data_IF_941769659362
#
_entry.id   IF_941769659362
#
_cell.length_a   1.000
_cell.length_b   1.000
_cell.length_c   1.000
_cell.angle_alpha   90.00
_cell.angle_beta   90.00
_cell.angle_gamma   90.00
#
_symmetry.space_group_name_H-M   'P 1'
#
loop_
_entity.id
_entity.type
_entity.pdbx_description
1 polymer ?
#
# COMPACT_ATOMS: atom_id res chain seq x y z
N UNK A 1 -0.10 -13.37 -9.27
CA UNK A 1 -0.92 -12.52 -8.85
C UNK A 1 -0.90 -11.79 -9.60
N UNK A 2 -2.43 -11.10 -9.80
CA UNK A 2 -2.42 -9.49 -11.21
C UNK A 2 -2.84 -8.63 -10.28
N UNK A 3 -2.07 -7.11 -10.04
CA UNK A 3 -2.59 -6.47 -9.78
C UNK A 3 -2.80 -4.96 -10.48
N UNK A 4 -4.07 -4.51 -10.39
CA UNK A 4 -4.40 -3.59 -11.41
C UNK A 4 -4.88 -1.95 -10.85
N UNK A 5 -4.32 -0.89 -10.81
CA UNK A 5 -4.68 0.20 -10.07
C UNK A 5 -5.79 0.88 -10.57
N UNK A 6 -6.63 0.86 -9.82
CA UNK A 6 -8.03 1.74 -10.58
C UNK A 6 -8.05 3.54 -9.94
N UNK A 7 -6.91 3.81 -9.34
CA UNK A 7 -6.86 5.34 -9.42
C UNK A 7 -7.27 5.39 -7.62
N UNK A 8 -7.10 6.58 -6.91
CA UNK A 8 -6.84 7.12 -5.46
C UNK A 8 -6.37 6.47 -5.19
N UNK A 9 -6.92 4.95 -3.89
CA UNK A 9 -6.34 4.01 -3.01
C UNK A 9 -7.03 3.17 -3.23
N UNK A 10 -7.69 2.81 -4.62
CA UNK A 10 -8.43 1.74 -5.15
C UNK A 10 -7.35 0.39 -5.65
N UNK A 11 -7.56 -0.45 -5.52
CA UNK A 11 -6.85 -1.62 -6.16
C UNK A 11 -7.47 -2.98 -6.29
N UNK A 12 -7.41 -3.56 -8.10
CA UNK A 12 -7.92 -5.04 -7.58
C UNK A 12 -6.86 -6.01 -8.08
N UNK A 13 -7.04 -6.98 -7.17
CA UNK A 13 -5.80 -8.10 -6.90
C UNK A 13 -6.30 -9.21 -7.73
N UNK A 14 -6.42 -9.55 -8.17
CA UNK A 14 -6.84 -11.13 -9.39
C UNK A 14 -5.53 -12.41 -8.87
N UNK A 15 -6.22 -13.26 -8.48
CA UNK A 15 -5.26 -14.69 -8.33
C UNK A 15 -6.16 -16.18 -9.13
N UNK A 16 -6.07 -16.96 -9.52
CA UNK A 16 -6.84 -17.94 -9.88
C UNK A 16 -7.90 -17.83 -10.44
N UNK A 17 -8.55 -16.83 -11.14
CA UNK A 17 -9.81 -16.20 -11.37
C UNK A 17 -10.62 -15.06 -10.71
N UNK A 18 -10.22 -15.66 -9.16
CA UNK A 18 -10.47 -14.76 -7.97
C UNK A 18 -10.34 -13.36 -8.11
N UNK A 19 -11.31 -12.56 -7.60
CA UNK A 19 -11.16 -10.75 -7.53
C UNK A 19 -11.56 -10.24 -6.12
N UNK A 20 -10.55 -9.58 -5.71
CA UNK A 20 -10.83 -8.80 -4.56
C UNK A 20 -10.45 -7.27 -4.70
N UNK A 21 -11.54 -6.62 -5.05
CA UNK A 21 -10.86 -4.87 -4.76
C UNK A 21 -10.88 -4.48 -3.19
N UNK A 22 -9.80 -3.63 -3.37
CA UNK A 22 -9.63 -2.76 -2.01
C UNK A 22 -10.00 -1.48 -2.21
N UNK A 23 -10.65 -0.60 -1.26
CA UNK A 23 -10.94 0.81 -1.01
C UNK A 23 -11.45 1.16 -2.61
N UNK A 24 -12.68 0.82 -2.98
CA UNK A 24 -13.26 1.32 -3.85
C UNK A 24 -13.98 2.76 -3.06
N UNK A 25 -14.23 4.09 -4.23
CA UNK A 25 -13.87 5.47 -3.88
C UNK A 25 -15.65 5.38 -4.63
N UNK A 26 -16.52 5.96 -3.53
CA UNK A 26 -17.73 7.10 -4.07
C UNK A 26 -17.79 7.77 -5.11
N UNK A 27 -18.68 7.69 -6.13
CA UNK A 27 -19.18 8.44 -7.13
C UNK A 27 -18.98 10.09 -6.78
N UNK A 28 -17.72 10.77 -7.37
CA UNK A 28 -17.44 11.93 -7.44
C UNK A 28 -16.53 12.12 -6.08
N UNK A 29 -16.13 11.63 -5.04
CA UNK A 29 -15.86 11.44 -3.79
C UNK A 29 -13.98 11.68 -3.92
N UNK A 30 -13.67 11.68 -4.59
CA UNK A 30 -12.34 11.65 -5.52
C UNK A 30 -12.69 12.95 -6.48
N UNK A 31 -12.14 14.18 -6.43
CA UNK A 31 -12.14 15.25 -7.61
C UNK A 31 -11.33 14.39 -8.94
N UNK A 32 -11.57 14.41 -10.03
CA UNK A 32 -11.33 14.22 -11.69
C UNK A 32 -11.29 12.77 -11.69
N UNK A 33 -11.52 11.95 -11.21
CA UNK A 33 -11.70 10.51 -11.25
C UNK A 33 -13.01 10.02 -11.82
N UNK A 34 -12.59 9.40 -12.69
CA UNK A 34 -14.09 8.01 -13.52
C UNK A 34 -14.70 7.68 -12.45
N UNK A 35 -15.94 7.34 -12.62
CA UNK A 35 -16.67 6.36 -11.66
C UNK A 35 -16.09 4.98 -11.75
N UNK A 36 -16.66 4.26 -10.57
CA UNK A 36 -16.18 2.93 -10.69
C UNK A 36 -17.53 2.01 -11.69
N UNK A 37 -17.18 1.10 -12.43
CA UNK A 37 -18.05 -0.02 -12.76
C UNK A 37 -17.19 -0.93 -12.82
N UNK A 38 -16.77 -1.87 -11.43
CA UNK A 38 -16.15 -3.08 -11.06
C UNK A 38 -16.52 -4.08 -10.73
N UNK A 39 -16.60 -5.46 -11.27
CA UNK A 39 -17.04 -6.28 -10.73
C UNK A 39 -16.10 -6.90 -10.17
N UNK A 40 -16.28 -7.52 -8.92
CA UNK A 40 -15.52 -8.34 -8.26
C UNK A 40 -16.01 -9.59 -7.57
N UNK A 41 -14.76 -10.54 -6.85
CA UNK A 41 -15.30 -11.72 -5.84
C UNK A 41 -15.70 -11.11 -4.67
N UNK A 42 -14.42 -10.44 -3.96
CA UNK A 42 -14.70 -9.43 -2.46
C UNK A 42 -14.57 -8.12 -2.58
N UNK A 43 -15.14 -7.42 -1.87
CA UNK A 43 -14.72 -5.80 -1.61
C UNK A 43 -14.32 -6.02 -0.24
N UNK A 44 -13.30 -5.01 -0.25
CA UNK A 44 -12.26 -4.31 1.37
C UNK A 44 -12.16 -3.31 1.68
N UNK A 45 -12.44 -2.52 2.70
CA UNK A 45 -12.65 -1.03 2.46
C UNK A 45 -11.80 -1.09 4.32
N UNK A 46 -10.40 -0.47 3.81
CA UNK A 46 -9.96 0.34 4.65
C UNK A 46 -10.48 1.00 6.24
N UNK A 47 -11.24 1.77 5.86
CA UNK A 47 -12.14 2.62 6.52
C UNK A 47 -13.29 3.02 5.95
N UNK A 48 -14.27 4.03 6.58
CA UNK A 48 -15.74 4.23 6.09
C UNK A 48 -15.68 5.06 5.58
N UNK A 49 -14.86 6.25 4.87
CA UNK A 49 -14.57 7.42 4.37
C UNK A 49 -15.16 7.29 2.90
N UNK A 50 -16.20 8.32 2.16
CA UNK A 50 -16.67 7.95 0.57
C UNK A 50 -15.22 8.23 -0.67
N UNK A 51 -14.16 8.39 -0.18
CA UNK A 51 -13.05 7.84 -1.05
C UNK A 51 -12.30 6.48 -0.81
N UNK A 52 -12.96 5.91 0.42
CA UNK A 52 -12.70 4.70 0.46
C UNK A 52 -13.51 3.34 0.64
N UNK A 53 -14.75 3.67 0.70
CA UNK A 53 -15.90 2.73 1.00
C UNK A 53 -17.32 3.11 -0.15
N UNK A 54 -16.88 3.13 -1.28
CA UNK A 54 -17.94 3.05 -2.52
C UNK A 54 -18.28 2.04 -2.82
N UNK A 55 -18.82 0.99 -1.80
CA UNK A 55 -19.56 -0.26 -1.70
C UNK A 55 -20.53 -0.38 -3.35
N UNK A 56 -21.21 0.68 -3.65
CA UNK A 56 -22.83 0.59 -4.15
C UNK A 56 -21.90 0.63 -5.92
N UNK A 57 -20.32 1.02 -6.19
CA UNK A 57 -20.34 0.75 -7.29
C UNK A 57 -19.19 -0.38 -8.05
N UNK A 58 -19.46 -1.42 -6.46
CA UNK A 58 -19.01 -2.85 -7.12
C UNK A 58 -20.05 -3.48 -7.50
N UNK A 59 -19.78 -4.32 -7.77
CA UNK A 59 -20.94 -5.70 -8.46
C UNK A 59 -19.98 -6.70 -8.24
N UNK A 60 -20.39 -7.76 -7.28
CA UNK A 60 -20.23 -8.63 -6.44
C UNK A 60 -20.99 -9.81 -7.44
N UNK A 61 -19.53 -10.52 -7.89
CA UNK A 61 -19.96 -12.03 -9.05
C UNK A 61 -20.87 -13.48 -8.31
N UNK A 62 -20.94 -12.97 -7.09
CA UNK A 62 -21.73 -14.01 -6.23
C UNK A 62 -21.08 -15.25 -6.93
N UNK A 63 -19.71 -15.51 -7.58
CA UNK A 63 -19.81 -17.23 -7.81
C UNK A 63 -19.57 -18.49 -7.17
N UNK A 64 -19.76 -18.45 -5.91
CA UNK A 64 -19.44 -19.13 -5.13
C UNK A 64 -18.09 -19.62 -4.75
N UNK A 65 -17.13 -19.13 -5.31
CA UNK A 65 -15.62 -19.49 -4.99
C UNK A 65 -15.32 -19.33 -3.80
N UNK A 66 -14.19 -19.94 -3.83
CA UNK A 66 -13.73 -20.24 -2.62
C UNK A 66 -12.71 -19.57 -2.50
N UNK A 67 -11.96 -18.36 -1.67
CA UNK A 67 -11.06 -17.39 -2.40
C UNK A 67 -9.93 -17.91 -2.14
N UNK A 68 -8.85 -17.63 -2.92
CA UNK A 68 -7.71 -18.31 -2.60
C UNK A 68 -6.42 -17.79 -2.21
N UNK A 69 -7.18 -16.29 -1.73
CA UNK A 69 -6.89 -15.44 -0.69
C UNK A 69 -6.52 -15.75 0.61
N UNK A 70 -5.67 -15.81 1.09
CA UNK A 70 -5.61 -15.84 2.88
C UNK A 70 -5.53 -14.08 3.18
N UNK A 71 -6.52 -13.68 3.79
CA UNK A 71 -6.61 -12.00 3.65
C UNK A 71 -6.53 -11.80 5.75
N UNK A 72 -6.09 -10.77 6.23
CA UNK A 72 -5.55 -10.47 7.03
C UNK A 72 -5.96 -8.95 7.62
N UNK A 73 -6.84 -8.63 8.43
CA UNK A 73 -7.10 -7.50 8.73
C UNK A 73 -6.14 -6.75 9.81
N UNK A 74 -5.44 -5.93 10.04
CA UNK A 74 -4.61 -5.45 11.13
C UNK A 74 -5.70 -3.76 11.39
N UNK A 75 -6.07 -3.65 12.35
CA UNK A 75 -6.46 -2.55 13.14
C UNK A 75 -6.13 -0.95 13.45
N UNK A 76 -5.74 -0.50 12.85
CA UNK A 76 -4.39 0.67 13.02
C UNK A 76 -5.38 2.27 13.12
N UNK A 77 -4.65 3.48 12.57
CA UNK A 77 -5.20 5.01 12.54
C UNK A 77 -4.84 5.83 11.50
N UNK A 78 -5.93 6.61 11.46
CA UNK A 78 -5.67 6.65 10.43
C UNK A 78 -5.14 8.62 10.79
N UNK A 79 -4.86 8.71 11.55
CA UNK A 79 -3.77 9.59 12.17
C UNK A 79 -2.97 9.34 13.21
N UNK A 80 -1.77 10.69 13.88
CA UNK A 80 -0.63 10.25 14.86
C UNK A 80 -1.75 10.47 16.41
N UNK A 81 -2.72 10.39 16.45
CA UNK A 81 -3.86 10.91 17.51
C UNK A 81 -4.46 9.37 18.05
N UNK A 82 -4.47 8.34 17.22
CA UNK A 82 -5.09 7.07 17.83
C UNK A 82 -6.70 7.62 17.06
N UNK A 83 -6.73 8.38 16.09
CA UNK A 83 -7.97 8.33 15.12
C UNK A 83 -8.86 9.51 16.05
N UNK A 84 -8.55 10.40 16.62
CA UNK A 84 -8.85 11.79 17.35
C UNK A 84 -9.15 12.11 16.22
N UNK A 85 -8.66 12.97 15.21
CA UNK A 85 -8.63 14.17 14.45
C UNK A 85 -9.58 12.96 12.89
N UNK A 86 -9.23 11.86 12.65
CA UNK A 86 -9.90 10.77 11.44
C UNK A 86 -10.25 9.89 11.37
N UNK A 87 -10.53 8.71 12.80
CA UNK A 87 -10.53 7.50 13.18
C UNK A 87 -10.10 6.85 12.93
N UNK A 88 -10.63 5.56 12.84
CA UNK A 88 -9.82 4.35 12.28
C UNK A 88 -9.11 4.00 11.27
N UNK A 89 -8.22 2.80 11.02
CA UNK A 89 -7.75 3.08 9.53
C UNK A 89 -8.23 1.52 9.36
N UNK A 90 -7.86 0.57 8.37
CA UNK A 90 -7.50 -0.86 8.70
C UNK A 90 -6.09 -1.03 7.62
N UNK A 91 -5.74 -1.64 7.96
CA UNK A 91 -4.00 -2.04 6.95
C UNK A 91 -4.84 -3.73 6.39
N UNK A 92 -4.57 -3.92 5.17
CA UNK A 92 -5.36 -5.73 4.86
C UNK A 92 -3.78 -5.76 3.89
N UNK A 93 -3.73 -7.19 5.10
CA UNK A 93 -2.56 -8.12 4.22
C UNK A 93 -3.16 -9.42 3.57
N UNK A 94 -2.73 -9.34 2.47
CA UNK A 94 -3.39 -10.40 1.37
C UNK A 94 -2.43 -11.45 0.74
N UNK A 95 -2.68 -12.94 1.12
CA UNK A 95 -1.84 -13.73 0.61
C UNK A 95 -2.20 -14.75 -0.31
N UNK A 96 -1.52 -14.87 -1.26
CA UNK A 96 -1.79 -16.11 -2.07
C UNK A 96 -0.32 -15.82 -3.62
N UNK A 97 -0.57 -17.30 -4.03
CA UNK A 97 0.74 -17.53 -5.04
C UNK A 97 1.59 -17.15 -4.56
N UNK A 98 1.97 -17.52 -3.19
CA UNK A 98 3.30 -17.54 -2.30
C UNK A 98 3.94 -15.96 -1.69
N UNK A 99 2.89 -14.93 -2.33
CA UNK A 99 3.11 -13.72 -2.60
C UNK A 99 2.23 -12.83 -1.25
N UNK A 100 2.81 -11.87 -0.24
CA UNK A 100 2.15 -11.27 0.37
C UNK A 100 2.45 -9.60 -0.34
N UNK A 101 0.88 -9.27 -0.48
CA UNK A 101 0.48 -7.76 -0.67
C UNK A 101 0.22 -6.88 0.56
N UNK A 102 0.43 -5.94 0.71
CA UNK A 102 -0.33 -5.06 2.04
C UNK A 102 -0.84 -3.48 1.42
N UNK A 103 -1.81 -3.55 1.62
CA UNK A 103 -2.61 -2.47 1.53
C UNK A 103 -2.58 -1.63 2.76
N UNK A 104 -2.02 -0.13 3.09
CA UNK A 104 -1.95 0.31 3.84
C UNK A 104 -3.28 1.26 4.59
N UNK A 105 -4.11 1.35 3.70
CA UNK A 105 -5.29 2.28 3.64
C UNK A 105 -4.91 3.64 3.45
N UNK A 106 -5.46 4.35 4.81
CA UNK A 106 -4.66 5.86 4.75
C UNK A 106 -4.17 5.68 6.11
N UNK A 107 -2.86 4.90 6.39
CA UNK A 107 -2.52 4.91 7.49
C UNK A 107 -1.79 6.10 8.03
N UNK A 108 -1.71 6.88 9.21
CA UNK A 108 -2.09 8.32 9.81
C UNK A 108 -0.47 8.45 10.87
N UNK A 109 -0.12 6.72 10.81
CA UNK A 109 0.67 6.90 11.88
C UNK A 109 2.27 5.68 11.77
N UNK A 110 3.44 5.34 12.52
CA UNK A 110 4.10 4.09 12.36
C UNK A 110 3.04 3.20 12.98
N UNK A 111 2.94 1.81 12.60
CA UNK A 111 2.44 1.19 13.12
C UNK A 111 3.00 0.22 14.45
N UNK A 112 2.20 -0.59 15.49
CA UNK A 112 2.41 -0.33 16.00
C UNK A 112 3.42 -2.06 16.25
N UNK A 113 4.40 -2.34 17.38
CA UNK A 113 5.53 -3.13 16.77
C UNK A 113 4.38 -4.61 16.34
N UNK A 114 3.64 -5.09 17.32
CA UNK A 114 2.90 -6.41 16.70
C UNK A 114 2.07 -6.26 15.34
N UNK A 115 2.11 -5.08 14.73
CA UNK A 115 1.86 -5.05 13.49
C UNK A 115 3.06 -5.09 12.55
N UNK A 116 3.95 -4.30 13.05
CA UNK A 116 5.41 -4.49 12.27
C UNK A 116 5.98 -5.93 11.99
N UNK A 117 5.29 -6.47 13.06
CA UNK A 117 5.88 -8.45 13.03
C UNK A 117 4.98 -8.85 12.01
N UNK A 118 3.62 -8.70 12.24
CA UNK A 118 2.96 -8.77 11.00
C UNK A 118 2.80 -8.54 10.06
N UNK A 119 3.23 -7.80 9.43
CA UNK A 119 3.61 -6.75 7.91
C UNK A 119 4.97 -7.03 7.60
N UNK A 120 6.05 -7.66 8.42
CA UNK A 120 7.56 -8.20 7.44
C UNK A 120 7.37 -8.97 6.80
N UNK A 121 8.27 -9.45 5.81
CA UNK A 121 8.27 -10.31 4.33
C UNK A 121 7.51 -9.66 3.53
N UNK A 122 7.04 -8.89 3.37
CA UNK A 122 6.03 -8.44 2.37
C UNK A 122 6.35 -7.85 1.09
N UNK A 123 6.08 -8.82 0.20
CA UNK A 123 6.49 -8.79 -1.23
C UNK A 123 6.12 -7.74 -2.17
N UNK A 124 4.67 -6.80 -1.94
CA UNK A 124 4.39 -5.44 -1.88
C UNK A 124 3.81 -4.93 -1.26
N UNK A 125 4.53 -3.41 -0.76
CA UNK A 125 3.66 -2.15 -0.14
C UNK A 125 2.68 -1.74 -1.29
N UNK A 126 1.54 -1.32 -1.27
CA UNK A 126 0.51 0.09 -1.07
C UNK A 126 0.34 0.91 0.05
N UNK A 127 1.07 1.85 -0.49
CA UNK A 127 0.97 3.23 0.71
C UNK A 127 0.84 4.64 0.18
N UNK A 128 -0.42 5.40 0.82
CA UNK A 128 -0.59 6.67 0.54
C UNK A 128 0.73 7.44 1.01
N UNK A 129 1.06 8.53 0.05
CA UNK A 129 1.64 9.16 -0.47
C UNK A 129 1.34 11.16 -0.51
N UNK A 130 0.17 11.08 -0.25
CA UNK A 130 -0.37 12.89 -0.17
C UNK A 130 0.01 13.70 0.70
N UNK A 131 -0.05 12.47 1.60
CA UNK A 131 0.15 13.21 3.28
C UNK A 131 -0.93 13.97 3.59
N UNK A 132 -1.23 15.11 4.48
CA UNK A 132 -2.38 16.15 5.04
C UNK A 132 -3.76 14.97 5.73
N UNK A 133 -4.03 14.41 4.65
CA UNK A 133 -5.25 13.54 5.68
C UNK A 133 -4.63 12.14 5.97
N UNK A 134 -3.60 11.28 5.55
CA UNK A 134 -2.85 10.28 5.67
C UNK A 134 -1.19 10.81 6.38
N UNK A 135 -0.51 10.25 6.87
CA UNK A 135 0.96 10.39 7.17
C UNK A 135 1.72 10.83 5.89
N UNK A 136 2.52 11.43 6.85
CA UNK A 136 3.40 12.73 5.79
C UNK A 136 4.67 11.72 5.14
N UNK A 137 4.72 12.11 3.88
CA UNK A 137 5.82 11.45 2.87
C UNK A 137 7.16 10.42 3.85
N UNK A 138 7.86 11.42 5.07
CA UNK A 138 8.88 11.01 5.40
C UNK A 138 8.70 10.04 6.12
N UNK A 139 7.35 9.82 7.14
CA UNK A 139 6.71 8.92 7.66
C UNK A 139 6.52 7.36 7.14
N UNK A 140 6.50 7.93 5.82
CA UNK A 140 6.22 6.75 4.95
C UNK A 140 7.48 6.02 4.37
N UNK A 141 8.43 7.04 4.07
CA UNK A 141 9.73 6.48 3.75
C UNK A 141 10.16 5.91 4.93
N UNK A 142 10.28 6.33 6.14
CA UNK A 142 10.35 5.38 7.57
C UNK A 142 9.68 4.00 7.50
N UNK A 143 8.70 4.20 7.43
CA UNK A 143 7.79 2.94 7.31
C UNK A 143 8.33 1.70 6.06
N UNK A 144 8.59 2.40 5.30
CA UNK A 144 8.68 1.31 3.70
C UNK A 144 10.08 1.32 3.90
N UNK A 145 11.02 1.87 4.85
CA UNK A 145 12.96 1.56 5.35
C UNK A 145 12.41 -0.03 6.28
N UNK A 146 11.98 0.53 7.25
CA UNK A 146 11.81 -0.76 8.63
C UNK A 146 10.99 -1.92 8.04
N UNK A 147 10.51 -1.81 6.56
CA UNK A 147 9.81 -3.17 6.28
C UNK A 147 10.77 -3.68 5.04
N UNK A 148 11.21 -2.83 4.57
CA UNK A 148 11.95 -3.38 3.26
C UNK A 148 11.67 -3.92 2.01
N UNK A 149 10.31 -4.13 1.58
CA UNK A 149 9.42 -4.81 0.71
C UNK A 149 9.93 -4.67 -0.41
N UNK A 150 10.29 -6.16 -1.28
CA UNK A 150 10.46 -5.71 -2.55
C UNK A 150 10.04 -5.26 -3.82
N UNK A 151 8.90 -4.58 -3.51
CA UNK A 151 8.47 -3.74 -4.37
C UNK A 151 7.44 -2.18 -3.75
N UNK A 152 7.39 -0.95 -3.31
CA UNK A 152 6.15 -0.31 -3.18
C UNK A 152 5.81 0.49 -4.21
N UNK A 153 4.67 0.51 -3.80
CA UNK A 153 3.63 1.25 -4.97
C UNK A 153 2.95 2.12 -4.24
N UNK A 154 3.25 4.33 -5.12
CA UNK A 154 2.53 4.90 -4.04
C UNK A 154 1.18 4.96 -4.71
N UNK A 155 0.24 5.79 -3.45
CA UNK A 155 -1.25 5.48 -4.10
C UNK A 155 -1.82 6.96 -3.20
N UNK A 156 -2.67 7.69 -2.81
CA UNK A 156 -3.86 8.67 -2.44
C UNK A 156 -2.64 10.13 -2.25
N UNK A 157 -2.68 10.26 -3.66
CA UNK A 157 -1.61 11.71 -4.00
C UNK A 157 -2.41 12.37 -5.13
N UNK A 158 -2.16 13.44 -5.32
CA UNK A 158 -3.05 14.29 -6.47
C UNK A 158 -2.37 14.36 -7.95
N UNK A 159 -2.65 14.31 -8.62
CA UNK A 159 -2.22 14.63 -10.05
C UNK A 159 -3.02 16.13 -10.69
N UNK A 160 -2.11 16.41 -11.61
CA UNK A 160 -2.73 17.99 -12.86
C UNK A 160 -4.38 17.62 -12.70
N UNK A 161 -4.88 15.96 -12.91
CA UNK A 161 -6.22 16.12 -13.09
C UNK A 161 -7.31 15.53 -12.11
N UNK A 162 -6.31 15.16 -11.30
CA UNK A 162 -7.52 13.81 -9.85
C UNK A 162 -6.95 14.47 -8.68
N UNK A 163 -7.72 13.86 -7.43
CA UNK A 163 -7.20 13.99 -6.19
C UNK A 163 -7.31 15.46 -5.29
N UNK A 164 -7.08 14.96 -4.16
CA UNK A 164 -7.47 16.50 -3.49
C UNK A 164 -6.45 17.41 -3.27
N UNK A 165 -6.51 18.59 -3.77
CA UNK A 165 -5.70 19.88 -4.21
C UNK A 165 -4.74 19.72 -2.89
N UNK A 166 -4.94 20.32 -2.00
CA UNK A 166 -4.15 20.22 -0.36
C UNK A 166 -3.32 18.43 -0.61
N UNK A 167 -3.19 17.32 -1.20
CA UNK A 167 -2.50 16.54 -1.27
C UNK A 167 -0.69 17.28 -1.84
N UNK A 168 -0.04 16.28 -1.57
CA UNK A 168 1.25 16.27 -2.40
C UNK A 168 1.23 15.55 -3.97
N UNK A 169 1.89 15.37 -4.51
CA UNK A 169 2.03 15.10 -5.96
C UNK A 169 3.00 13.27 -5.92
N UNK A 170 2.69 12.82 -6.21
CA UNK A 170 3.59 10.99 -6.39
C UNK A 170 4.94 11.95 -6.77
N UNK A 171 4.89 12.71 -7.42
CA UNK A 171 6.60 13.76 -7.93
C UNK A 171 7.72 13.97 -6.56
N UNK A 172 6.36 14.49 -5.66
CA UNK A 172 7.33 15.02 -4.22
C UNK A 172 7.89 13.66 -3.34
N UNK A 173 7.04 12.45 -3.19
CA UNK A 173 7.29 11.49 -2.64
C UNK A 173 8.75 11.27 -3.07
N UNK A 174 9.17 11.06 -4.84
CA UNK A 174 9.83 10.07 -5.30
C UNK A 174 11.04 10.82 -5.44
N UNK A 175 11.04 12.05 -5.15
CA UNK A 175 12.10 13.15 -4.75
C UNK A 175 13.34 11.84 -4.08
N UNK A 176 13.05 11.11 -3.10
CA UNK A 176 13.68 10.14 -1.87
C UNK A 176 13.99 9.04 -2.47
N UNK A 177 13.12 8.38 -3.25
CA UNK A 177 13.07 7.25 -3.84
C UNK A 177 14.84 6.98 -5.23
N UNK A 178 15.18 6.27 -5.25
CA UNK A 178 16.44 5.71 -5.16
C UNK A 178 16.26 4.54 -6.61
N UNK A 179 15.31 4.27 -6.70
CA UNK A 179 15.17 2.98 -7.73
C UNK A 179 13.12 3.23 -7.98
N UNK A 180 13.26 3.97 -8.71
CA UNK A 180 11.73 4.46 -9.63
C UNK A 180 11.71 3.78 -11.35
N UNK A 181 10.64 2.71 -11.17
CA UNK A 181 10.39 2.49 -12.50
C UNK A 181 8.72 3.08 -12.50
N UNK A 182 9.11 3.12 -13.59
CA UNK A 182 7.39 4.12 -14.52
C UNK A 182 6.70 2.89 -15.44
N UNK A 183 4.88 2.38 -15.39
CA UNK A 183 4.77 1.46 -16.32
C UNK A 183 2.99 2.57 -17.02
N UNK A 184 2.89 2.83 -18.29
CA UNK A 184 2.45 3.35 -18.98
C UNK A 184 0.94 2.65 -18.95
N UNK A 185 0.66 1.73 -18.09
CA UNK A 185 -0.27 0.89 -17.52
C UNK A 185 -0.48 1.07 -16.59
N UNK A 186 -2.31 0.56 -16.17
CA UNK A 186 -2.79 0.79 -14.91
C UNK A 186 -2.50 -1.30 -14.02
N UNK A 187 -1.84 -1.85 -15.10
CA UNK A 187 -2.06 -3.32 -14.66
C UNK A 187 -0.59 -3.47 -14.93
N UNK A 188 0.02 -4.73 -13.82
CA UNK A 188 0.92 -5.75 -13.64
C UNK A 188 0.85 -6.70 -13.17
N UNK A 189 1.57 -7.75 -13.64
CA UNK A 189 1.53 -9.40 -13.08
C UNK A 189 2.77 -9.12 -11.91
N UNK A 190 2.28 -9.65 -10.69
CA UNK A 190 3.22 -9.54 -9.67
C UNK A 190 4.27 -10.95 -9.55
N UNK A 191 5.30 -11.30 -9.92
CA UNK A 191 5.86 -12.59 -9.82
C UNK A 191 6.80 -12.67 -8.24
N UNK A 192 6.53 -13.85 -7.67
CA UNK A 192 7.50 -14.26 -6.80
C UNK A 192 9.16 -14.22 -7.10
N UNK A 193 9.57 -12.88 -6.77
CA UNK A 193 11.55 -12.28 -6.41
C UNK A 193 12.12 -14.06 -5.73
N UNK A 194 12.95 -14.10 -6.47
CA UNK A 194 13.69 -15.16 -5.40
C UNK A 194 14.30 -13.87 -4.47
N UNK A 195 14.05 -14.24 -3.12
CA UNK A 195 14.65 -13.52 -2.29
C UNK A 195 16.24 -14.44 -1.59
N UNK A 196 17.11 -13.42 -2.36
CA UNK A 196 18.34 -14.38 -1.60
C UNK A 196 18.28 -13.86 0.02
N UNK A 197 18.43 -15.25 0.41
CA UNK A 197 18.34 -15.24 1.87
C UNK A 197 19.62 -14.64 2.38
N UNK A 198 19.66 -13.44 2.98
CA UNK A 198 20.94 -12.51 3.41
C UNK A 198 20.94 -13.89 4.42
N UNK A 199 22.08 -14.54 4.35
CA UNK A 199 22.45 -15.62 5.48
C UNK A 199 22.39 -14.76 7.38
N UNK A 200 21.90 -14.85 8.08
CA UNK A 200 22.08 -14.47 9.22
C UNK A 200 23.18 -14.32 9.74
N UNK A 201 24.00 -13.45 10.49
CA UNK A 201 25.41 -13.53 10.73
C UNK A 201 25.63 -14.35 11.70
N UNK A 202 25.99 -15.60 11.68
CA UNK A 202 26.76 -16.69 12.73
C UNK A 202 27.71 -15.91 13.62
N UNK A 203 27.23 -16.06 14.91
CA UNK A 203 27.55 -15.36 16.27
C UNK A 203 28.97 -14.71 16.49
N UNK A 204 28.75 -13.83 16.72
CA UNK A 204 30.11 -12.95 17.33
C UNK A 204 29.67 -12.77 18.42
N UNK A 205 30.93 -13.37 19.28
CA UNK A 205 31.42 -13.36 20.94
C UNK A 205 31.30 -12.12 21.33
N UNK A 206 30.43 -11.86 22.79
CA UNK A 206 30.90 -10.87 23.51
C UNK A 206 32.04 -10.37 24.21
N UNK A 207 32.17 -9.33 23.76
CA UNK A 207 33.57 -8.50 23.98
C UNK A 207 32.46 -7.14 24.96
N UNK A 208 32.51 -6.25 25.81
CA UNK A 208 31.71 -5.43 25.68
C UNK A 208 33.14 -3.92 25.23
N UNK A 209 31.84 -2.87 24.97
CA UNK A 209 33.04 -1.69 25.21
C UNK A 209 31.87 -0.35 24.48
N UNK A 210 32.16 0.52 25.48
CA UNK A 210 30.73 1.53 25.34
C UNK A 210 31.24 2.65 24.81
N UNK A 211 30.42 2.41 23.12
CA UNK A 211 30.36 3.64 22.55
C UNK A 211 28.52 4.30 21.69
N UNK A 212 28.61 5.32 21.86
CA UNK A 212 27.73 5.84 21.56
C UNK A 212 26.74 5.39 20.88
N UNK A 213 25.58 6.11 20.21
CA UNK A 213 24.57 5.51 19.29
C UNK A 213 24.73 6.72 18.13
N UNK A 214 25.97 6.29 17.33
CA UNK A 214 26.50 6.61 15.78
C UNK A 214 25.23 5.83 15.28
N UNK A 215 24.25 7.08 14.55
CA UNK A 215 23.46 6.64 13.10
C UNK A 215 24.09 6.31 12.08
N UNK A 216 24.28 4.46 11.95
CA UNK A 216 24.55 4.03 10.44
C UNK A 216 24.12 5.08 9.89
N UNK A 217 24.43 5.29 8.44
CA UNK A 217 23.59 5.44 7.64
C UNK A 217 22.98 4.79 7.08
N UNK A 218 21.80 4.27 6.84
CA UNK A 218 20.88 3.29 6.26
C UNK A 218 21.64 3.21 4.93
N UNK A 219 22.31 2.21 4.73
CA UNK A 219 22.23 1.35 3.01
C UNK A 219 20.97 2.34 2.04
N UNK A 220 21.04 2.69 0.79
CA UNK A 220 20.01 2.83 0.03
C UNK A 220 19.01 1.28 -0.03
N UNK A 221 17.51 1.71 0.19
CA UNK A 221 16.93 -0.03 -0.11
C UNK A 221 17.00 0.05 -1.14
N UNK A 222 17.16 -1.06 -1.64
CA UNK A 222 16.71 -2.03 -2.60
C UNK A 222 15.30 -2.16 -3.28
N UNK A 223 14.27 -1.11 -2.36
CA UNK A 223 12.65 -1.37 -2.87
C UNK A 223 12.73 -0.72 -4.01
N UNK A 224 12.06 -1.33 -5.21
CA UNK A 224 11.28 -1.01 -5.85
C UNK A 224 10.61 -0.33 -5.87
N UNK A 225 10.37 1.21 -6.21
CA UNK A 225 9.42 1.95 -6.36
C UNK A 225 8.48 1.64 -7.74
N UNK A 226 7.18 1.01 -7.84
CA UNK A 226 6.50 1.17 -8.88
C UNK A 226 5.62 2.36 -9.04
N UNK A 227 5.47 2.79 -10.31
CA UNK A 227 4.41 3.94 -10.45
C UNK A 227 3.68 3.56 -11.54
N UNK A 228 2.38 3.31 -11.35
CA UNK A 228 1.63 2.85 -12.67
C UNK A 228 0.63 3.92 -12.86
N UNK A 229 0.19 3.63 -14.03
CA UNK A 229 -1.20 4.85 -14.50
C UNK A 229 -2.12 4.22 -14.08
N UNK A 230 -3.11 5.73 -13.55
CA UNK A 230 -4.61 5.24 -13.30
C UNK A 230 -5.43 4.86 -13.97
N UNK A 231 -5.70 3.69 -13.98
CA UNK A 231 -6.99 3.33 -15.14
C UNK A 231 -8.05 4.29 -14.81
N UNK A 232 -8.63 5.35 -13.91
CA UNK A 232 -9.53 5.88 -13.83
C UNK A 232 -9.23 7.75 -14.64
N UNK A 233 -8.17 8.00 -14.89
CA UNK A 233 -7.53 8.72 -15.74
C UNK A 233 -7.81 8.56 -16.79
N UNK A 234 -8.37 7.20 -17.40
CA UNK A 234 -7.72 7.37 -19.55
C UNK A 234 -9.25 7.49 -19.73
N UNK A 235 -9.46 8.22 -20.64
CA UNK A 235 -10.12 9.27 -21.19
C UNK A 235 -10.79 8.32 -22.21
#
# INVERSE_FOLDING_TARGET
MKLQYLGHSCFKLESEGYEIVLDPYEKDSVPGLKCLDVEADQCLCSHGHGDHCGLEWIRLKNTGAASPFQVERLESWHDDRKGELRGSNAIHILQAEGMKVIHLGDIGCIPEKWQLERMENADVILAPVGGHYTAEPEVIHELIRRLSPAVMIPMHYRTPKSGFPVLKTCEEYLKDCGNVTRYETDTIRLEAGKREKEDAPEGRKDTASTASPDVCPARPSSVRTIVLKQWALDA
#
